data_IF_730455078359
#
_entry.id   IF_730455078359
#
_cell.length_a   1.000
_cell.length_b   1.000
_cell.length_c   1.000
_cell.angle_alpha   90.00
_cell.angle_beta   90.00
_cell.angle_gamma   90.00
#
_symmetry.space_group_name_H-M   'P 1'
#
loop_
_entity.id
_entity.type
_entity.pdbx_description
1 polymer ?
#
# COMPACT_ATOMS: atom_id res chain seq x y z
N UNK A 1 -23.50 4.94 5.43
CA UNK A 1 -24.08 4.00 4.41
C UNK A 1 -23.24 2.88 4.72
N UNK A 2 -23.82 1.68 4.77
CA UNK A 2 -22.97 0.65 4.28
C UNK A 2 -23.10 0.29 2.59
N UNK A 3 -21.66 0.05 2.32
CA UNK A 3 -21.34 0.58 1.21
C UNK A 3 -21.53 -1.11 0.39
N UNK A 4 -22.25 -1.47 -0.37
CA UNK A 4 -22.57 -2.87 -0.40
C UNK A 4 -21.42 -3.36 -2.01
N UNK A 5 -20.42 -3.70 -1.05
CA UNK A 5 -19.08 -4.54 -2.02
C UNK A 5 -19.70 -5.50 -2.17
N UNK A 6 -19.31 -6.11 -3.73
CA UNK A 6 -19.43 -7.36 -4.31
C UNK A 6 -19.47 -8.84 -3.37
N UNK A 7 -20.45 -9.54 -3.41
CA UNK A 7 -19.66 -11.07 -2.17
C UNK A 7 -18.57 -11.61 -2.85
N UNK A 8 -17.76 -12.17 -1.67
CA UNK A 8 -16.12 -12.60 -1.85
C UNK A 8 -16.69 -13.82 -2.31
N UNK A 9 -16.01 -14.44 -3.60
CA UNK A 9 -15.52 -15.59 -4.26
C UNK A 9 -15.10 -16.13 -3.86
N UNK A 10 -13.86 -15.66 -3.62
CA UNK A 10 -12.34 -16.54 -2.93
C UNK A 10 -12.21 -16.16 -1.55
N UNK A 11 -12.36 -17.02 -0.73
CA UNK A 11 -12.23 -17.12 1.07
C UNK A 11 -10.71 -17.39 1.52
N UNK A 12 -10.34 -18.04 1.02
CA UNK A 12 -9.10 -19.15 1.26
C UNK A 12 -8.51 -18.33 2.13
N UNK A 13 -7.76 -17.37 1.71
CA UNK A 13 -6.91 -16.76 2.65
C UNK A 13 -7.33 -16.42 4.24
N UNK A 14 -9.09 -15.81 4.38
CA UNK A 14 -9.36 -15.21 5.17
C UNK A 14 -9.67 -17.02 6.42
N UNK A 15 -10.27 -17.83 5.61
CA UNK A 15 -10.74 -19.50 6.70
C UNK A 15 -9.28 -19.63 6.86
N UNK A 16 -8.26 -19.54 6.43
CA UNK A 16 -7.09 -19.91 6.51
C UNK A 16 -6.46 -19.06 8.23
N UNK A 17 -6.62 -17.59 8.13
CA UNK A 17 -6.22 -16.93 9.07
C UNK A 17 -7.17 -17.00 10.66
N UNK A 18 -8.27 -17.78 9.94
CA UNK A 18 -8.96 -18.29 11.19
C UNK A 18 -8.92 -19.25 11.56
N UNK A 19 -7.61 -20.12 11.76
CA UNK A 19 -7.38 -21.79 11.67
C UNK A 19 -8.46 -22.77 11.16
N UNK A 20 -9.21 -22.45 9.98
CA UNK A 20 -10.11 -23.02 9.47
C UNK A 20 -9.49 -24.45 8.52
N UNK A 21 -10.06 -25.24 8.31
CA UNK A 21 -9.66 -26.74 7.40
C UNK A 21 -10.26 -25.92 5.93
N UNK A 22 -8.96 -26.33 5.22
CA UNK A 22 -9.18 -25.22 3.46
C UNK A 22 -8.63 -26.34 2.54
N UNK A 23 -9.44 -26.45 1.49
CA UNK A 23 -9.33 -27.56 0.29
C UNK A 23 -7.65 -27.33 -0.34
N UNK A 24 -7.08 -26.41 0.10
CA UNK A 24 -5.67 -26.05 -0.32
C UNK A 24 -4.75 -24.75 0.54
N UNK A 25 -3.65 -24.95 0.52
CA UNK A 25 -2.83 -23.41 0.88
C UNK A 25 -3.07 -21.83 -0.24
N UNK A 26 -3.46 -20.97 0.50
CA UNK A 26 -3.87 -20.08 -0.10
C UNK A 26 -2.14 -19.03 -0.37
N UNK A 27 -1.91 -18.76 -1.73
CA UNK A 27 -1.10 -17.51 -1.77
C UNK A 27 -1.39 -16.18 -1.99
N UNK A 28 -0.28 -15.69 -1.44
CA UNK A 28 0.10 -13.99 -2.10
C UNK A 28 1.37 -13.82 -1.40
N UNK A 29 1.82 -12.49 -2.39
CA UNK A 29 3.53 -12.25 -2.09
C UNK A 29 3.46 -10.82 -1.73
N UNK A 30 4.03 -11.03 -0.53
CA UNK A 30 4.75 -9.45 -0.29
C UNK A 30 5.41 -8.59 -1.54
N UNK A 31 4.88 -7.43 -1.72
CA UNK A 31 4.74 -6.64 -2.69
C UNK A 31 4.74 -7.63 -4.17
N UNK A 32 3.69 -7.76 -4.63
CA UNK A 32 3.43 -8.53 -5.50
C UNK A 32 2.98 -7.40 -7.05
N UNK A 33 2.31 -6.32 -6.05
CA UNK A 33 2.27 -5.15 -6.99
C UNK A 33 3.95 -4.09 -6.80
N UNK A 34 4.61 -3.98 -7.98
CA UNK A 34 5.62 -3.32 -7.83
C UNK A 34 6.54 -3.70 -9.33
N UNK A 35 7.77 -2.74 -8.66
CA UNK A 35 8.68 -2.72 -10.37
C UNK A 35 9.31 -3.81 -11.05
N UNK A 36 8.61 -5.31 -10.63
CA UNK A 36 9.64 -6.58 -11.63
C UNK A 36 8.37 -6.60 -12.54
N UNK A 37 6.95 -5.68 -12.34
CA UNK A 37 6.51 -5.93 -13.63
C UNK A 37 6.27 -4.78 -14.57
N UNK A 38 6.39 -4.81 -15.78
CA UNK A 38 6.64 -3.53 -16.61
C UNK A 38 5.30 -2.80 -16.54
N UNK A 39 4.14 -3.21 -16.63
CA UNK A 39 2.52 -2.78 -16.67
C UNK A 39 2.75 -1.81 -14.89
N UNK A 40 3.35 -2.37 -13.78
CA UNK A 40 4.26 -0.86 -13.36
C UNK A 40 4.29 0.46 -13.27
N UNK A 41 5.45 0.06 -14.22
CA UNK A 41 6.07 1.05 -14.86
C UNK A 41 5.27 2.01 -15.81
N UNK A 42 4.74 1.66 -16.36
CA UNK A 42 3.46 2.25 -17.19
C UNK A 42 2.57 2.80 -16.36
N UNK A 43 2.47 2.21 -15.38
CA UNK A 43 0.82 3.20 -14.13
C UNK A 43 1.40 4.09 -13.40
N UNK A 44 2.93 3.89 -13.13
CA UNK A 44 3.93 4.80 -12.19
C UNK A 44 4.03 6.24 -13.42
N UNK A 45 4.47 5.97 -14.39
CA UNK A 45 4.68 6.80 -15.44
C UNK A 45 5.79 7.68 -14.57
N UNK A 46 5.87 9.04 -15.05
CA UNK A 46 6.62 10.04 -14.43
C UNK A 46 6.13 10.44 -12.82
N UNK A 47 4.90 10.03 -12.38
CA UNK A 47 4.99 10.21 -10.89
C UNK A 47 5.45 9.80 -9.60
N UNK A 48 5.56 11.03 -9.20
CA UNK A 48 6.25 10.48 -7.55
C UNK A 48 5.57 8.89 -6.78
N UNK A 49 6.15 8.44 -6.28
CA UNK A 49 5.65 7.52 -5.43
C UNK A 49 4.01 7.73 -4.63
N UNK A 50 4.45 8.94 -4.35
CA UNK A 50 3.40 8.91 -2.91
C UNK A 50 2.37 10.26 -3.63
N UNK A 51 2.26 10.82 -4.97
CA UNK A 51 1.83 10.89 -5.81
C UNK A 51 0.23 9.62 -6.37
N UNK A 52 1.22 8.78 -6.59
CA UNK A 52 1.03 7.37 -6.65
C UNK A 52 -0.57 6.72 -5.30
N UNK A 53 0.17 6.52 -4.30
CA UNK A 53 -0.72 6.71 -3.18
C UNK A 53 -1.73 7.68 -3.02
N UNK A 54 -1.91 8.59 -3.67
CA UNK A 54 -2.95 9.62 -3.34
C UNK A 54 -3.62 9.47 -4.39
N UNK A 55 -3.80 8.95 -5.77
CA UNK A 55 -4.42 9.10 -6.83
C UNK A 55 -5.31 7.54 -6.80
N UNK A 56 -6.51 7.56 -6.16
CA UNK A 56 -7.48 5.87 -6.28
C UNK A 56 -7.13 5.15 -7.68
N UNK A 57 -8.17 5.86 -8.06
CA UNK A 57 -7.56 4.81 -9.66
C UNK A 57 -5.78 4.77 -10.16
N UNK A 58 -5.13 5.20 -9.38
CA UNK A 58 -3.93 4.69 -9.86
C UNK A 58 -3.42 3.46 -8.85
N UNK A 59 -3.53 3.82 -7.83
CA UNK A 59 -3.46 3.07 -6.75
C UNK A 59 -4.25 1.48 -7.14
N UNK A 60 -5.64 1.52 -7.12
CA UNK A 60 -6.63 0.55 -7.66
C UNK A 60 -5.86 0.03 -8.99
N UNK A 61 -5.09 0.36 -9.86
CA UNK A 61 -4.82 -0.01 -10.85
C UNK A 61 -3.06 -0.95 -10.81
N UNK A 62 -2.62 -0.41 -10.15
CA UNK A 62 -1.32 -1.19 -9.96
C UNK A 62 -1.44 -2.14 -8.40
N UNK A 63 -2.46 -2.17 -7.86
CA UNK A 63 -3.37 -3.39 -6.69
C UNK A 63 -3.73 -4.41 -7.92
N UNK A 64 -4.05 -4.34 -9.00
CA UNK A 64 -4.95 -5.23 -9.79
C UNK A 64 -4.17 -5.74 -10.59
N UNK A 65 -2.93 -5.24 -11.24
CA UNK A 65 -2.15 -5.72 -11.95
C UNK A 65 -1.19 -7.14 -11.44
N UNK A 66 -1.17 -7.51 -10.60
CA UNK A 66 -0.82 -9.00 -9.98
C UNK A 66 -1.76 -9.95 -10.14
N UNK A 67 -2.98 -9.79 -9.45
CA UNK A 67 -4.76 -10.20 -9.73
C UNK A 67 -4.54 -10.94 -11.42
N UNK A 68 -4.43 -9.86 -11.92
CA UNK A 68 -4.49 -10.21 -13.49
C UNK A 68 -3.23 -10.76 -13.94
N UNK A 69 -2.43 -10.51 -13.84
CA UNK A 69 -0.98 -11.41 -14.39
C UNK A 69 -0.97 -12.78 -13.96
N UNK A 70 -1.37 -12.97 -12.21
CA UNK A 70 -1.40 -14.39 -11.51
C UNK A 70 -3.05 -14.99 -11.78
N UNK A 71 -3.57 -14.67 -12.18
CA UNK A 71 -5.34 -14.67 -12.24
C UNK A 71 -5.02 -16.72 -11.99
N UNK A 72 -5.64 -17.05 -11.13
CA UNK A 72 -6.13 -18.33 -10.11
C UNK A 72 -4.60 -18.89 -9.51
N UNK A 73 -3.76 -18.08 -9.58
CA UNK A 73 -2.45 -18.34 -8.60
C UNK A 73 -2.31 -17.49 -7.43
N UNK A 74 -3.33 -16.25 -7.46
CA UNK A 74 -3.21 -15.84 -5.76
C UNK A 74 -4.38 -15.29 -5.09
N UNK A 75 -4.47 -16.05 -3.77
CA UNK A 75 -5.84 -15.80 -3.06
C UNK A 75 -6.29 -14.16 -3.01
N UNK A 76 -5.06 -13.14 -2.75
CA UNK A 76 -5.49 -12.39 -2.07
C UNK A 76 -4.71 -11.61 -2.94
N UNK A 77 -5.91 -9.38 -2.68
CA UNK A 77 -4.90 -8.10 -3.04
C UNK A 77 -4.38 -7.69 -1.78
N UNK A 78 -3.31 -7.34 -2.08
CA UNK A 78 -2.73 -5.71 -1.00
C UNK A 78 -2.65 -4.79 -1.60
N UNK A 79 -3.32 -3.47 -0.94
CA UNK A 79 -3.28 -2.40 -1.25
C UNK A 79 -2.16 -1.67 -1.69
N UNK A 80 -1.62 -1.24 -2.90
CA UNK A 80 -0.97 -0.20 -2.94
C UNK A 80 -0.48 0.95 -2.18
N UNK A 81 0.27 0.92 -1.05
CA UNK A 81 0.28 2.19 -0.66
C UNK A 81 1.28 2.14 0.41
N UNK A 82 1.84 2.68 1.03
CA UNK A 82 3.03 3.02 2.15
C UNK A 82 3.14 3.05 3.22
N UNK A 83 4.11 2.46 4.08
CA UNK A 83 3.67 2.44 5.48
C UNK A 83 4.11 4.23 6.02
N UNK A 84 5.02 5.07 5.45
CA UNK A 84 5.29 6.09 5.68
C UNK A 84 4.15 7.29 5.37
N UNK A 85 2.51 7.08 4.84
CA UNK A 85 1.64 7.95 4.80
C UNK A 85 1.15 8.32 6.11
N UNK A 86 2.02 7.57 7.22
CA UNK A 86 1.27 8.13 8.47
C UNK A 86 2.05 9.12 8.92
N UNK A 87 3.37 8.51 8.84
CA UNK A 87 4.28 9.99 9.35
C UNK A 87 4.03 11.29 9.04
N UNK A 88 3.33 11.47 6.92
CA UNK A 88 3.08 11.86 6.38
C UNK A 88 2.12 12.99 6.61
N UNK A 89 0.82 12.01 6.90
CA UNK A 89 -0.07 12.46 7.81
C UNK A 89 0.18 13.37 9.00
N UNK A 90 1.48 12.80 9.92
CA UNK A 90 1.32 13.64 11.03
C UNK A 90 2.21 14.81 10.72
N UNK A 91 2.41 15.50 9.97
CA UNK A 91 3.04 16.41 9.30
C UNK A 91 4.43 16.40 9.47
N UNK A 92 5.08 15.07 8.95
CA UNK A 92 6.57 14.74 8.60
C UNK A 92 6.66 15.15 7.21
N UNK A 93 7.62 15.51 6.37
CA UNK A 93 8.10 15.70 4.96
C UNK A 93 8.76 14.45 5.25
N UNK A 94 8.36 13.22 3.76
CA UNK A 94 8.97 12.27 3.54
C UNK A 94 9.38 12.35 2.03
N UNK A 95 10.40 12.18 1.53
CA UNK A 95 11.02 12.17 0.34
C UNK A 95 11.71 11.17 0.12
N UNK A 96 11.06 10.63 -1.83
CA UNK A 96 11.34 9.30 -2.27
C UNK A 96 12.55 9.81 -2.86
N UNK A 97 13.90 9.59 -2.24
CA UNK A 97 14.90 9.75 -3.43
C UNK A 97 15.63 8.38 -4.11
N UNK A 98 15.49 9.16 -5.49
CA UNK A 98 15.60 7.56 -6.17
C UNK A 98 16.97 7.08 -5.93
N UNK A 99 16.89 5.59 -6.49
CA UNK A 99 17.64 4.73 -5.72
C UNK A 99 18.38 4.68 -4.18
N UNK A 100 17.90 5.58 -3.64
CA UNK A 100 18.16 5.75 -2.11
C UNK A 100 17.06 5.18 -1.16
N UNK A 101 15.64 5.20 -1.78
CA UNK A 101 14.54 5.31 -0.98
C UNK A 101 14.44 6.53 -0.31
N UNK A 102 13.36 5.95 0.96
CA UNK A 102 12.50 7.30 1.74
C UNK A 102 13.37 8.01 2.39
N UNK A 103 13.50 8.82 2.94
CA UNK A 103 14.39 10.13 3.36
C UNK A 103 13.43 10.76 4.01
N UNK A 104 13.66 11.44 5.24
CA UNK A 104 13.35 12.12 6.00
C UNK A 104 14.49 13.69 6.44
N UNK A 105 14.13 14.74 5.63
CA UNK A 105 14.80 15.65 5.79
C UNK A 105 15.67 16.38 7.18
N UNK A 106 14.08 16.19 8.16
CA UNK A 106 14.08 16.56 9.41
C UNK A 106 13.77 14.65 9.96
N UNK A 107 14.54 14.50 10.55
CA UNK A 107 13.70 12.77 11.80
C UNK A 107 13.76 13.38 12.73
N UNK A 108 13.36 13.01 13.91
CA UNK A 108 13.00 13.24 15.18
C UNK A 108 14.06 13.00 16.02
N UNK A 109 14.22 14.15 16.52
CA UNK A 109 15.62 13.87 17.39
C UNK A 109 15.79 13.53 18.80
N UNK A 110 14.81 14.43 19.17
CA UNK A 110 14.50 14.23 20.89
C UNK A 110 12.73 14.46 21.15
N UNK A 111 12.67 13.87 22.13
CA UNK A 111 10.77 14.40 22.96
C UNK A 111 10.47 15.43 22.62
N UNK A 112 11.11 16.85 22.41
CA UNK A 112 10.60 18.56 22.46
C UNK A 112 10.97 18.69 20.75
N UNK A 113 10.57 17.96 19.97
CA UNK A 113 10.85 18.31 18.43
C UNK A 113 9.22 18.81 18.51
N UNK A 114 9.14 19.95 17.72
CA UNK A 114 7.71 20.48 17.89
C UNK A 114 6.89 19.27 16.78
N UNK A 115 7.39 18.74 15.54
CA UNK A 115 6.63 18.12 14.95
C UNK A 115 5.34 17.80 15.25
N UNK A 116 5.44 17.13 16.36
CA UNK A 116 3.65 16.55 17.20
C UNK A 116 2.97 17.88 17.72
N UNK A 117 3.40 18.69 18.17
CA UNK A 117 2.85 19.87 18.27
C UNK A 117 1.78 20.53 17.04
N UNK A 118 2.49 20.14 15.82
CA UNK A 118 1.96 21.31 14.74
C UNK A 118 0.88 19.96 13.96
N UNK A 119 0.66 18.86 14.54
CA UNK A 119 -0.06 17.96 14.22
C UNK A 119 -1.27 18.09 15.76
N UNK A 120 -1.01 18.34 16.30
CA UNK A 120 -2.04 18.69 17.73
C UNK A 120 -2.70 19.97 17.10
N UNK A 121 -2.14 20.75 16.88
CA UNK A 121 -2.31 22.74 16.71
C UNK A 121 -3.57 22.33 15.17
N UNK A 122 -3.53 21.58 14.91
CA UNK A 122 -4.40 21.41 13.52
C UNK A 122 -5.84 20.84 13.40
N UNK A 123 -6.18 20.71 14.66
CA UNK A 123 -7.23 20.08 15.25
C UNK A 123 -8.18 20.94 16.20
#
# INVERSE_FOLDING_TARGET
>A
MSQDFAPLKNDLLLRTAWGQTIERPPMWVMRQAGRYLPEYHEAKGNRDFFECCRDPEVATEITLQPVRRFAGLIDAAIIFSDILVIPQAMGMTVEMVEKKGPHFPNPLQNPDDGQYGQVLAKN
#
